data_IF_590134016017
#
_entry.id   IF_590134016017
#
_cell.length_a   1.000
_cell.length_b   1.000
_cell.length_c   1.000
_cell.angle_alpha   90.00
_cell.angle_beta   90.00
_cell.angle_gamma   90.00
#
_symmetry.space_group_name_H-M   'P 1'
#
loop_
_entity.id
_entity.type
_entity.pdbx_description
1 polymer ?
#
# COMPACT_ATOMS: atom_id res chain seq x y z
N UNK A 1 2.71 13.69 5.45
CA UNK A 1 4.07 13.72 6.21
C UNK A 1 4.73 12.53 5.40
N UNK A 2 5.67 12.21 6.26
CA UNK A 2 6.31 10.26 5.24
C UNK A 2 5.83 9.34 6.68
N UNK A 3 5.57 9.63 7.78
CA UNK A 3 4.53 9.09 8.81
C UNK A 3 3.51 8.84 8.91
N UNK A 4 3.08 9.13 7.80
CA UNK A 4 1.30 8.75 7.77
C UNK A 4 0.80 8.57 6.55
N UNK A 5 0.17 7.28 6.50
CA UNK A 5 -0.39 6.45 7.69
C UNK A 5 0.76 5.51 8.27
N UNK A 6 0.76 5.90 9.43
CA UNK A 6 1.50 5.27 10.57
C UNK A 6 1.35 3.47 10.24
N UNK A 7 3.04 3.08 10.63
CA UNK A 7 3.52 1.85 10.42
C UNK A 7 2.37 0.79 11.28
N UNK A 8 1.88 1.47 12.34
CA UNK A 8 1.76 0.30 13.46
C UNK A 8 0.18 -0.16 12.82
N UNK A 9 -0.65 1.49 12.54
CA UNK A 9 -1.90 0.97 11.79
C UNK A 9 -2.11 -0.06 10.92
N UNK A 10 -1.28 -0.19 9.93
CA UNK A 10 -0.99 -0.86 8.63
C UNK A 10 -0.59 -2.10 8.84
N UNK A 11 0.45 -2.92 9.69
CA UNK A 11 0.50 -3.60 9.90
C UNK A 11 -0.44 -4.24 10.56
N UNK A 12 -1.58 -3.67 11.40
CA UNK A 12 -2.47 -4.24 12.15
C UNK A 12 -3.80 -4.19 11.15
N UNK A 13 -4.04 -3.41 10.20
CA UNK A 13 -4.53 -3.80 9.15
C UNK A 13 -4.35 -4.42 8.01
N UNK A 14 -3.38 -5.11 8.21
CA UNK A 14 -3.11 -6.30 6.61
C UNK A 14 -3.00 -7.32 7.19
N UNK A 15 -3.35 -7.63 8.87
CA UNK A 15 -3.12 -8.85 9.73
C UNK A 15 -4.69 -8.72 10.45
N UNK A 16 -4.78 -9.59 11.57
CA UNK A 16 -5.78 -9.49 12.37
C UNK A 16 -5.34 -9.34 13.50
N UNK A 17 -6.37 -8.28 14.78
CA UNK A 17 -5.99 -8.05 16.04
C UNK A 17 -5.18 -8.71 16.71
N UNK A 18 -4.78 -10.02 16.51
CA UNK A 18 -4.29 -11.16 17.39
C UNK A 18 -3.12 -11.29 17.12
N UNK A 19 -3.27 -11.26 15.40
CA UNK A 19 -1.95 -11.45 14.70
C UNK A 19 -1.56 -10.39 13.66
N UNK A 20 -1.01 -9.44 13.86
CA UNK A 20 -0.72 -8.66 13.10
C UNK A 20 0.52 -8.77 11.90
N UNK A 21 0.55 -7.95 10.54
CA UNK A 21 1.56 -8.42 9.78
C UNK A 21 3.33 -8.09 10.41
N UNK A 22 4.02 -8.65 10.29
CA UNK A 22 5.28 -8.54 10.10
C UNK A 22 5.76 -6.55 9.29
N UNK A 23 6.41 -6.33 9.94
CA UNK A 23 7.20 -4.97 9.08
C UNK A 23 7.59 -5.34 7.44
N UNK A 24 8.22 -6.56 7.33
CA UNK A 24 9.05 -6.96 6.25
C UNK A 24 7.76 -7.14 5.47
N UNK A 25 6.82 -7.74 5.65
CA UNK A 25 5.27 -8.44 5.05
C UNK A 25 5.06 -7.02 4.57
N UNK A 26 4.22 -6.23 5.61
CA UNK A 26 4.32 -4.66 5.05
C UNK A 26 5.15 -4.17 4.04
N UNK A 27 6.08 -3.86 3.87
CA UNK A 27 7.12 -3.49 2.57
C UNK A 27 6.56 -4.49 1.53
N UNK A 28 7.23 -5.44 1.78
CA UNK A 28 6.53 -6.58 0.49
C UNK A 28 5.27 -5.76 -0.30
N UNK A 29 4.38 -6.31 0.89
CA UNK A 29 2.53 -5.48 0.50
C UNK A 29 2.48 -4.14 -0.56
N UNK A 30 3.20 -3.76 0.23
CA UNK A 30 3.03 -1.93 -0.08
C UNK A 30 3.77 -1.75 -1.54
N UNK A 31 5.01 -2.51 -1.52
CA UNK A 31 5.57 -2.20 -2.84
C UNK A 31 4.89 -3.08 -3.70
N UNK A 32 4.33 -3.98 -3.69
CA UNK A 32 3.22 -5.18 -4.99
C UNK A 32 2.09 -4.29 -4.96
N UNK A 33 1.63 -3.24 -3.82
CA UNK A 33 0.27 -2.51 -4.58
C UNK A 33 0.74 -1.24 -5.44
N UNK A 34 1.73 -0.84 -4.60
CA UNK A 34 2.48 0.33 -5.57
C UNK A 34 2.70 -0.02 -7.28
N UNK A 35 3.02 -1.17 -7.45
CA UNK A 35 3.20 -1.74 -8.60
C UNK A 35 2.19 -2.05 -9.57
N UNK A 36 1.11 -2.09 -8.81
CA UNK A 36 -0.22 -2.63 -9.72
C UNK A 36 -1.20 -0.92 -9.75
N UNK A 37 -0.56 -0.64 -8.91
CA UNK A 37 -1.50 1.02 -9.11
C UNK A 37 -0.65 1.94 -10.54
N UNK A 38 1.11 1.43 -10.49
CA UNK A 38 1.96 1.94 -11.57
C UNK A 38 1.45 1.24 -13.08
N UNK A 39 0.93 0.10 -12.97
CA UNK A 39 0.40 -0.66 -13.91
C UNK A 39 -0.94 -0.28 -14.38
N UNK A 40 -2.02 0.50 -13.41
CA UNK A 40 -3.04 0.87 -13.70
C UNK A 40 -3.02 1.80 -14.45
N UNK A 41 -2.19 3.05 -13.99
CA UNK A 41 -1.80 4.30 -14.81
C UNK A 41 -1.18 3.99 -16.02
N UNK A 42 -0.42 3.23 -15.99
CA UNK A 42 0.17 2.95 -17.14
C UNK A 42 -1.35 2.58 -18.30
N UNK A 43 -1.49 1.60 -18.61
CA UNK A 43 -2.44 1.56 -18.99
C UNK A 43 -4.02 2.53 -19.13
N UNK A 44 -4.44 3.09 -18.35
CA UNK A 44 -5.31 4.53 -18.38
C UNK A 44 -4.41 5.42 -19.24
N UNK A 45 -3.09 5.35 -19.90
CA UNK A 45 -2.70 6.35 -20.62
C UNK A 45 -1.71 7.40 -19.88
N UNK A 46 -1.61 7.32 -18.85
CA UNK A 46 -1.00 8.57 -17.77
C UNK A 46 0.35 8.54 -17.88
N UNK A 47 1.29 9.16 -18.32
CA UNK A 47 2.42 9.66 -18.27
C UNK A 47 2.91 10.68 -17.41
N UNK A 48 2.36 11.80 -17.06
CA UNK A 48 2.64 12.46 -16.37
C UNK A 48 2.24 12.52 -14.79
N UNK A 49 2.61 12.67 -13.85
CA UNK A 49 2.77 12.29 -12.96
C UNK A 49 3.04 13.22 -11.58
N UNK A 50 3.14 14.74 -12.12
CA UNK A 50 3.30 16.06 -12.00
C UNK A 50 2.33 16.15 -11.01
N UNK A 51 2.60 16.69 -9.53
CA UNK A 51 0.69 17.01 -8.82
C UNK A 51 0.07 15.70 -8.39
N UNK A 52 0.46 14.61 -8.26
CA UNK A 52 -0.19 12.88 -7.87
C UNK A 52 0.68 12.85 -6.49
N UNK A 53 0.44 12.12 -5.86
CA UNK A 53 0.41 11.15 -4.67
C UNK A 53 1.79 10.30 -5.36
N UNK A 54 2.90 10.34 -4.52
CA UNK A 54 3.77 8.72 -5.14
C UNK A 54 3.07 7.83 -5.28
N UNK A 55 2.99 7.14 -5.94
CA UNK A 55 1.88 5.59 -6.08
C UNK A 55 2.32 4.43 -4.31
N UNK A 56 3.58 4.89 -4.27
CA UNK A 56 4.28 4.39 -2.74
C UNK A 56 3.04 4.62 -1.69
N UNK A 57 2.86 6.20 -2.20
CA UNK A 57 2.03 6.62 -0.59
C UNK A 57 0.29 6.60 -0.91
N UNK A 58 0.18 6.19 -1.95
CA UNK A 58 -1.00 5.60 -2.51
C UNK A 58 -1.85 4.31 -2.03
N UNK A 59 -0.46 3.35 -2.29
CA UNK A 59 -0.50 2.01 -1.94
C UNK A 59 -0.19 2.03 -0.34
N UNK A 60 0.43 2.91 0.51
CA UNK A 60 0.55 2.81 2.10
C UNK A 60 -1.14 3.00 2.59
N UNK A 61 -1.79 4.69 2.02
CA UNK A 61 -3.21 4.74 2.16
C UNK A 61 -4.23 3.49 1.65
N UNK A 62 -4.00 3.19 0.46
CA UNK A 62 -5.37 1.91 0.77
C UNK A 62 -5.00 0.78 1.65
N UNK A 63 -3.95 0.42 1.88
CA UNK A 63 -3.75 -0.63 3.27
C UNK A 63 -4.46 0.06 4.74
N UNK A 64 -4.21 1.29 4.84
CA UNK A 64 -4.50 2.22 6.25
C UNK A 64 -6.20 1.76 5.74
N UNK A 65 -6.57 2.47 5.06
CA UNK A 65 -7.86 2.39 4.50
C UNK A 65 -8.47 0.33 4.24
N UNK A 66 -7.74 -0.30 4.05
CA UNK A 66 -8.30 -1.97 4.38
C UNK A 66 -8.46 -2.30 2.45
N UNK A 67 -8.43 -1.52 1.97
CA UNK A 67 -8.68 -1.77 0.49
C UNK A 67 -7.71 -2.81 0.13
N UNK A 68 -6.38 -3.29 0.66
CA UNK A 68 -5.45 -4.26 0.70
C UNK A 68 -5.71 -5.79 1.73
N UNK A 69 -5.90 -6.91 0.55
CA UNK A 69 -5.89 -7.92 1.22
C UNK A 69 -4.70 -8.60 0.97
N UNK A 70 -4.09 -9.39 2.51
CA UNK A 70 -3.41 -10.63 1.79
C UNK A 70 -3.68 -12.03 1.90
N UNK A 71 -3.82 -12.43 0.87
CA UNK A 71 -3.87 -13.87 0.90
C UNK A 71 -2.47 -14.44 0.88
N UNK A 72 -2.37 -15.75 2.19
CA UNK A 72 -1.47 -16.54 2.77
C UNK A 72 -1.74 -18.00 1.30
N UNK A 73 -1.04 -18.81 0.67
CA UNK A 73 -0.82 -19.51 0.31
C UNK A 73 -0.99 -20.74 1.40
#
# INVERSE_FOLDING_TARGET
>A
MINEPSVDSMIRKLGTKEEPVSRYALCTVASKRARQIIEEERNAGIRDFAGRDKELLAACKDIDEGRVVIAKD
#
